data_IF_338470617813
#
_entry.id   IF_338470617813
#
_cell.length_a   1.000
_cell.length_b   1.000
_cell.length_c   1.000
_cell.angle_alpha   90.00
_cell.angle_beta   90.00
_cell.angle_gamma   90.00
#
_symmetry.space_group_name_H-M   'P 1'
#
loop_
_entity.id
_entity.type
_entity.pdbx_description
1 polymer ?
#
# COMPACT_ATOMS: atom_id res chain seq x y z
N UNK A 1 -23.96 15.93 72.50
CA UNK A 1 -23.14 14.76 72.28
C UNK A 1 -23.24 13.30 72.46
N UNK A 2 -24.36 11.80 71.59
CA UNK A 2 -24.11 10.94 72.37
C UNK A 2 -22.44 10.36 72.57
N UNK A 3 -22.57 9.51 73.33
CA UNK A 3 -21.41 8.74 73.55
C UNK A 3 -20.56 7.80 73.26
N UNK A 4 -20.21 7.11 72.84
CA UNK A 4 -19.63 6.23 71.47
C UNK A 4 -20.59 4.86 72.27
N UNK A 5 -20.82 4.09 71.15
CA UNK A 5 -21.34 2.86 71.67
C UNK A 5 -20.29 1.28 71.31
N UNK A 6 -19.39 1.66 71.07
CA UNK A 6 -18.70 0.59 70.88
C UNK A 6 -17.51 0.09 72.52
N UNK A 7 -16.85 -0.95 72.90
CA UNK A 7 -16.62 -1.59 73.44
C UNK A 7 -14.99 -1.97 73.30
N UNK A 8 -14.29 -0.94 74.58
CA UNK A 8 -12.82 -1.09 74.40
C UNK A 8 -12.51 -2.63 74.14
N UNK A 9 -11.66 -2.60 73.21
CA UNK A 9 -10.90 -4.11 72.93
C UNK A 9 -9.96 -4.56 74.54
N UNK A 10 -9.12 -3.18 74.99
CA UNK A 10 -8.25 -3.47 75.70
C UNK A 10 -8.91 -4.22 77.32
N UNK A 11 -10.15 -3.68 77.58
CA UNK A 11 -10.45 -3.96 78.46
C UNK A 11 -12.23 -4.02 78.62
N UNK A 12 -13.07 -4.68 77.59
CA UNK A 12 -14.41 -4.78 77.91
C UNK A 12 -15.39 -4.00 78.54
N UNK A 13 -14.78 -2.76 78.85
CA UNK A 13 -15.72 -1.43 79.04
C UNK A 13 -16.33 -0.90 78.09
N UNK A 14 -17.20 -0.12 77.95
CA UNK A 14 -17.72 1.04 77.24
C UNK A 14 -17.21 2.01 77.32
N UNK A 15 -16.86 2.34 75.67
CA UNK A 15 -16.13 3.45 75.64
C UNK A 15 -16.48 5.33 75.85
N UNK A 16 -15.88 5.79 76.73
CA UNK A 16 -16.17 6.97 77.42
C UNK A 16 -16.34 8.40 76.42
N UNK A 17 -15.53 7.93 75.02
CA UNK A 17 -14.91 8.96 74.07
C UNK A 17 -16.52 9.25 73.41
N UNK A 18 -16.85 10.68 73.34
CA UNK A 18 -17.60 11.14 72.50
C UNK A 18 -17.79 11.04 71.15
N UNK A 19 -19.13 9.93 70.94
CA UNK A 19 -19.23 9.77 69.19
C UNK A 19 -19.05 10.96 68.21
N UNK A 20 -19.09 10.84 67.25
CA UNK A 20 -18.60 12.02 65.75
C UNK A 20 -20.14 12.27 65.89
N UNK A 21 -20.24 13.53 65.07
CA UNK A 21 -21.72 14.09 64.68
C UNK A 21 -22.20 12.98 63.31
N UNK A 22 -22.96 12.27 63.61
CA UNK A 22 -23.46 11.55 62.49
C UNK A 22 -23.10 10.07 62.88
N UNK A 23 -22.55 9.84 63.89
CA UNK A 23 -22.19 8.63 64.00
C UNK A 23 -22.35 8.06 65.43
N UNK A 24 -22.38 6.61 65.49
CA UNK A 24 -22.47 6.23 66.55
C UNK A 24 -20.97 5.68 67.40
N UNK A 25 -20.30 5.78 66.64
CA UNK A 25 -18.83 5.32 66.74
C UNK A 25 -17.88 6.46 67.80
N UNK A 26 -16.89 6.88 68.07
CA UNK A 26 -16.13 7.82 68.67
C UNK A 26 -14.48 7.23 67.34
N UNK A 27 -13.71 8.49 67.33
CA UNK A 27 -13.15 8.49 66.23
C UNK A 27 -11.76 6.58 66.41
N UNK A 28 -11.62 6.62 67.64
CA UNK A 28 -10.45 5.19 67.77
C UNK A 28 -11.82 4.23 67.75
N UNK A 29 -12.73 3.56 67.72
CA UNK A 29 -14.06 2.68 67.40
C UNK A 29 -14.46 2.81 65.98
N UNK A 30 -13.92 3.92 65.02
CA UNK A 30 -14.30 3.86 63.61
C UNK A 30 -13.75 2.47 62.92
N UNK A 31 -14.44 1.49 62.75
CA UNK A 31 -13.93 0.67 61.58
C UNK A 31 -12.79 1.53 60.85
N UNK A 32 -11.71 0.37 60.92
CA UNK A 32 -10.65 1.31 59.46
C UNK A 32 -11.24 1.01 58.60
N UNK A 33 -11.90 2.34 57.48
CA UNK A 33 -12.37 2.19 56.60
C UNK A 33 -11.92 1.31 55.27
N UNK A 34 -12.57 0.30 55.30
CA UNK A 34 -11.98 -0.99 54.28
C UNK A 34 -10.63 -0.33 53.31
N UNK A 35 -9.88 -0.19 53.27
CA UNK A 35 -8.85 0.07 52.18
C UNK A 35 -9.41 -0.79 51.07
N UNK A 36 -10.10 0.26 50.54
CA UNK A 36 -10.75 0.03 48.73
C UNK A 36 -9.42 0.03 47.90
N UNK A 37 -9.40 -1.43 47.47
CA UNK A 37 -8.16 -1.87 47.15
C UNK A 37 -7.90 -0.94 45.60
N UNK A 38 -6.51 -0.81 45.50
CA UNK A 38 -6.05 0.61 44.71
C UNK A 38 -6.84 0.51 43.14
N UNK A 39 -7.71 0.52 42.92
CA UNK A 39 -8.71 -0.08 41.51
C UNK A 39 -8.10 0.22 40.10
N UNK A 40 -7.25 1.27 40.46
CA UNK A 40 -6.61 2.38 39.33
C UNK A 40 -5.11 1.49 38.76
N UNK A 41 -5.02 2.08 37.88
CA UNK A 41 -3.66 1.44 36.48
C UNK A 41 -2.53 2.19 37.48
N UNK A 42 -1.58 1.18 37.90
CA UNK A 42 -0.26 1.77 38.57
C UNK A 42 0.61 2.64 37.36
N UNK A 43 0.49 2.84 35.92
CA UNK A 43 1.05 3.48 35.29
C UNK A 43 1.27 4.92 35.24
N UNK A 44 2.38 5.83 35.42
CA UNK A 44 2.21 6.89 35.66
C UNK A 44 2.77 7.40 34.38
N UNK A 45 1.71 8.48 34.03
CA UNK A 45 1.95 9.61 32.49
C UNK A 45 3.13 10.49 33.06
N UNK A 46 3.81 10.25 31.53
CA UNK A 46 5.03 11.78 31.61
C UNK A 46 4.67 13.09 32.75
N UNK A 47 3.37 13.59 32.94
CA UNK A 47 2.93 14.60 33.97
C UNK A 47 3.21 14.23 35.05
N UNK A 48 3.65 13.07 35.56
CA UNK A 48 3.63 12.43 37.01
C UNK A 48 1.72 12.00 37.44
N UNK A 49 1.28 11.90 36.28
CA UNK A 49 -0.26 11.77 37.11
C UNK A 49 -0.47 10.11 37.02
N UNK A 50 -1.04 9.53 37.97
CA UNK A 50 -1.25 8.33 37.79
C UNK A 50 -2.42 8.12 36.39
N UNK A 51 -2.46 6.83 35.53
CA UNK A 51 -3.57 6.75 34.69
C UNK A 51 -4.64 6.28 35.33
N UNK A 52 -6.17 7.25 35.08
CA UNK A 52 -7.16 7.15 35.86
C UNK A 52 -8.04 5.47 35.39
N UNK A 53 -7.31 4.93 34.33
CA UNK A 53 -8.61 3.51 33.78
C UNK A 53 -8.11 2.65 35.22
N UNK A 54 -9.42 1.75 35.30
CA UNK A 54 -9.05 0.37 36.29
C UNK A 54 -8.22 -0.44 35.52
N UNK A 55 -7.20 -0.76 36.81
CA UNK A 55 -6.46 -2.00 36.45
C UNK A 55 -7.27 -3.26 36.29
N UNK A 56 -7.03 -4.38 35.34
CA UNK A 56 -6.93 -5.64 35.08
C UNK A 56 -6.64 -6.57 36.09
N UNK A 57 -8.20 -7.72 36.64
CA UNK A 57 -8.49 -8.63 37.43
C UNK A 57 -6.55 -9.51 37.07
N UNK A 58 -6.01 -10.10 37.88
CA UNK A 58 -4.75 -11.13 37.96
C UNK A 58 -3.74 -10.33 36.83
N UNK A 59 -3.58 -8.84 37.13
CA UNK A 59 -2.33 -8.56 36.03
C UNK A 59 -1.15 -8.25 37.22
N UNK A 60 0.12 -8.82 36.94
CA UNK A 60 1.08 -8.57 38.30
C UNK A 60 1.38 -7.38 38.44
N UNK A 61 1.70 -6.67 36.57
CA UNK A 61 1.87 -5.44 37.34
C UNK A 61 0.92 -4.29 37.86
N UNK A 62 -0.63 -4.76 37.69
CA UNK A 62 -1.49 -3.72 38.29
C UNK A 62 -1.71 -2.70 37.30
N UNK A 63 -1.82 -3.12 35.83
CA UNK A 63 -1.88 -2.26 34.50
C UNK A 63 -3.12 -2.49 34.42
N UNK A 64 -3.83 -1.49 33.17
CA UNK A 64 -5.05 -1.42 32.90
C UNK A 64 -4.25 -2.18 31.08
N UNK A 65 -5.87 -2.65 30.50
CA UNK A 65 -5.66 -3.39 29.69
C UNK A 65 -4.86 -2.36 28.72
N UNK A 66 -5.25 -1.37 28.69
CA UNK A 66 -4.24 -0.25 27.13
C UNK A 66 -3.04 -0.80 27.60
N UNK A 67 -2.46 -0.12 28.92
CA UNK A 67 -1.29 -0.07 29.39
C UNK A 67 -0.18 -1.49 29.16
N UNK A 68 -1.15 -2.44 29.51
CA UNK A 68 -0.79 -4.46 29.36
C UNK A 68 -0.77 -4.63 28.16
N UNK A 69 -1.48 -4.27 27.19
CA UNK A 69 -0.86 -4.43 25.47
C UNK A 69 -0.21 -3.79 24.92
N UNK A 70 0.04 -2.54 25.85
CA UNK A 70 1.63 -1.45 24.84
C UNK A 70 2.69 -2.17 25.30
N UNK A 71 2.84 -2.35 26.97
CA UNK A 71 3.94 -3.38 27.68
C UNK A 71 4.23 -4.21 26.82
N UNK A 72 3.25 -5.30 26.40
CA UNK A 72 3.69 -6.67 26.18
C UNK A 72 3.79 -6.32 24.01
N UNK A 73 3.02 -5.25 23.39
CA UNK A 73 3.99 -4.59 22.64
C UNK A 73 5.48 -4.33 22.79
N UNK A 74 5.73 -3.66 23.21
CA UNK A 74 7.17 -3.16 23.23
C UNK A 74 8.16 -4.12 23.53
N UNK A 75 7.78 -5.32 24.55
CA UNK A 75 8.63 -6.99 25.55
C UNK A 75 8.41 -7.51 23.78
N UNK A 76 7.44 -7.19 23.30
CA UNK A 76 7.51 -8.48 21.62
C UNK A 76 8.53 -8.22 20.91
N UNK A 77 8.78 -6.47 20.66
CA UNK A 77 9.43 -5.71 19.61
C UNK A 77 10.83 -5.77 20.67
N UNK A 78 11.08 -5.29 21.60
CA UNK A 78 12.48 -6.01 22.48
C UNK A 78 13.04 -7.39 21.91
N UNK A 79 12.44 -8.13 22.32
CA UNK A 79 12.38 -9.79 22.36
C UNK A 79 12.70 -10.11 20.33
N UNK A 80 11.61 -9.47 19.55
CA UNK A 80 12.54 -9.70 18.04
C UNK A 80 13.91 -8.97 17.77
N UNK A 81 14.24 -7.82 18.62
CA UNK A 81 15.17 -6.94 18.34
C UNK A 81 16.37 -7.73 19.04
N UNK A 82 16.51 -8.82 20.31
CA UNK A 82 17.24 -9.60 20.81
C UNK A 82 17.90 -10.47 19.46
N UNK A 83 16.56 -11.03 19.55
CA UNK A 83 16.54 -12.46 18.63
C UNK A 83 16.98 -12.32 17.11
N UNK A 84 16.80 -10.93 16.31
CA UNK A 84 17.66 -10.55 15.46
C UNK A 84 19.31 -10.13 15.35
N UNK A 85 19.92 -9.94 16.70
CA UNK A 85 20.67 -9.51 17.30
C UNK A 85 21.90 -11.00 17.14
N UNK A 86 20.62 -11.95 17.71
CA UNK A 86 21.50 -13.46 18.49
C UNK A 86 21.51 -14.16 17.00
N UNK A 87 20.95 -13.77 15.88
CA UNK A 87 20.91 -14.49 14.69
C UNK A 87 21.82 -13.58 13.64
N UNK A 88 21.88 -12.47 14.12
CA UNK A 88 22.80 -11.69 13.13
C UNK A 88 24.29 -11.75 13.57
N UNK A 89 24.78 -12.16 15.08
CA UNK A 89 25.79 -12.60 15.42
C UNK A 89 26.45 -14.01 14.71
N UNK A 90 24.86 -15.04 14.64
CA UNK A 90 25.84 -16.01 14.73
C UNK A 90 25.90 -16.28 12.73
N UNK A 91 24.78 -15.98 12.00
CA UNK A 91 24.76 -16.52 10.56
C UNK A 91 25.03 -15.28 10.01
N UNK A 92 24.46 -13.49 10.32
CA UNK A 92 24.53 -12.58 9.30
C UNK A 92 25.74 -12.01 8.65
N UNK A 93 26.90 -12.45 9.84
CA UNK A 93 28.63 -12.08 8.55
C UNK A 93 28.57 -13.04 7.56
N UNK A 94 28.37 -14.42 8.11
CA UNK A 94 28.23 -15.41 6.52
C UNK A 94 27.24 -15.02 5.66
N UNK A 95 26.38 -14.90 5.41
CA UNK A 95 25.61 -13.99 4.60
C UNK A 95 25.49 -13.50 3.91
N UNK A 96 25.79 -11.66 4.96
CA UNK A 96 26.70 -10.58 3.86
C UNK A 96 27.64 -10.88 3.36
N UNK A 97 28.82 -11.89 3.66
CA UNK A 97 29.61 -12.30 2.60
C UNK A 97 29.39 -12.77 1.73
N UNK A 98 28.70 -13.91 1.90
CA UNK A 98 28.35 -14.76 0.73
C UNK A 98 27.65 -13.66 -0.27
N UNK A 99 26.97 -12.52 0.20
CA UNK A 99 26.30 -11.59 -0.74
C UNK A 99 27.57 -10.53 -1.39
N UNK A 100 28.25 -10.39 -1.05
CA UNK A 100 29.51 -9.62 -1.61
C UNK A 100 30.07 -10.44 -2.15
N UNK A 101 30.43 -11.44 -1.80
CA UNK A 101 31.28 -12.31 -3.12
C UNK A 101 30.54 -12.65 -4.71
N UNK A 102 29.35 -12.57 -4.54
CA UNK A 102 28.19 -12.72 -5.24
C UNK A 102 28.25 -11.37 -6.51
N UNK A 103 29.12 -10.37 -5.70
CA UNK A 103 29.47 -8.79 -6.64
C UNK A 103 28.20 -7.88 -6.19
N UNK A 104 27.14 -7.78 -5.15
CA UNK A 104 26.62 -7.13 -4.50
C UNK A 104 27.66 -6.06 -3.21
N UNK A 105 27.29 -4.71 -4.26
CA UNK A 105 27.83 -3.81 -3.43
C UNK A 105 27.64 -3.89 -1.89
N UNK A 106 28.89 -3.50 -1.03
CA UNK A 106 27.83 -3.26 0.11
C UNK A 106 26.83 -2.94 1.19
N UNK A 107 25.95 -1.80 0.07
CA UNK A 107 24.85 -1.08 0.92
C UNK A 107 23.63 -2.43 0.50
N UNK A 108 23.79 -3.21 -0.83
CA UNK A 108 22.48 -4.26 -1.04
C UNK A 108 22.86 -5.20 -0.13
N UNK A 109 24.10 -6.06 0.03
CA UNK A 109 24.60 -7.70 0.73
C UNK A 109 23.90 -6.60 2.42
N UNK A 110 24.13 -5.29 2.58
CA UNK A 110 23.84 -5.12 3.97
C UNK A 110 22.03 -5.20 4.23
N UNK A 111 21.41 -4.69 3.49
CA UNK A 111 20.00 -4.60 3.25
C UNK A 111 19.56 -5.88 2.51
N UNK A 112 19.83 -6.96 2.02
CA UNK A 112 19.75 -8.27 2.20
C UNK A 112 19.37 -8.86 3.35
N UNK A 113 20.90 -8.98 3.24
CA UNK A 113 21.23 -9.87 5.19
C UNK A 113 20.10 -9.41 6.16
N UNK A 114 20.05 -8.05 5.94
CA UNK A 114 19.04 -7.43 7.09
C UNK A 114 17.55 -8.16 6.98
N UNK A 115 17.56 -8.03 5.78
CA UNK A 115 15.74 -8.60 5.43
C UNK A 115 15.84 -10.22 5.78
N UNK A 116 17.03 -10.90 5.11
CA UNK A 116 16.87 -12.53 5.10
C UNK A 116 17.08 -12.38 6.77
N UNK A 117 17.66 -12.13 7.69
CA UNK A 117 17.65 -11.91 9.31
C UNK A 117 16.47 -11.79 10.01
N UNK A 118 15.52 -10.51 9.49
CA UNK A 118 14.39 -10.50 10.18
C UNK A 118 13.29 -11.36 9.59
N UNK A 119 13.34 -12.17 8.38
CA UNK A 119 12.37 -13.20 8.20
C UNK A 119 12.97 -14.48 9.10
N UNK A 120 13.76 -14.72 9.53
CA UNK A 120 14.20 -15.84 10.19
C UNK A 120 13.32 -15.71 11.64
N UNK A 121 13.66 -14.22 12.05
CA UNK A 121 13.11 -13.58 13.14
C UNK A 121 11.74 -13.83 13.19
N UNK A 122 10.65 -14.14 12.51
CA UNK A 122 9.20 -14.00 12.36
C UNK A 122 9.26 -15.00 11.99
N UNK A 123 9.85 -16.03 10.91
CA UNK A 123 9.49 -17.43 10.85
C UNK A 123 9.64 -18.43 12.11
N UNK A 124 11.37 -18.36 12.42
CA UNK A 124 11.35 -19.44 13.44
C UNK A 124 12.67 -20.40 12.68
N UNK A 125 13.22 -21.11 13.46
CA UNK A 125 14.54 -21.90 13.05
C UNK A 125 14.39 -23.07 12.11
N UNK A 126 12.84 -23.59 11.86
CA UNK A 126 12.71 -24.44 10.60
C UNK A 126 12.29 -23.71 9.32
N UNK A 127 11.75 -22.80 9.72
CA UNK A 127 12.04 -21.41 8.03
C UNK A 127 13.23 -21.23 8.02
N UNK A 128 14.10 -20.78 8.57
CA UNK A 128 15.45 -19.88 8.79
C UNK A 128 16.35 -20.95 7.88
N UNK A 129 16.13 -22.34 8.33
CA UNK A 129 16.68 -23.14 7.10
C UNK A 129 15.97 -23.23 5.46
N UNK A 130 14.69 -22.96 5.55
CA UNK A 130 14.31 -22.66 4.35
C UNK A 130 14.57 -21.15 3.27
N UNK A 131 14.80 -19.85 4.60
CA UNK A 131 15.51 -18.43 4.18
C UNK A 131 16.89 -19.04 3.65
N UNK A 132 17.69 -19.92 4.13
CA UNK A 132 19.41 -19.84 3.97
C UNK A 132 19.32 -20.75 2.65
N UNK A 133 17.86 -21.63 2.13
CA UNK A 133 17.92 -22.76 0.92
C UNK A 133 17.83 -21.38 -0.35
N UNK A 134 16.82 -20.43 -0.07
CA UNK A 134 16.81 -19.29 -1.19
C UNK A 134 18.03 -18.72 -1.28
N UNK A 135 19.08 -18.74 -0.44
CA UNK A 135 20.43 -17.45 -0.51
C UNK A 135 20.97 -17.51 -2.39
N UNK A 136 21.11 -18.74 -2.70
CA UNK A 136 21.80 -18.69 -4.23
C UNK A 136 20.51 -18.26 -5.21
N UNK A 137 19.79 -18.17 -4.71
CA UNK A 137 18.30 -17.39 -5.85
C UNK A 137 18.61 -15.36 -5.40
N UNK A 138 18.69 -15.54 -4.42
CA UNK A 138 19.06 -13.97 -4.13
C UNK A 138 20.47 -13.87 -4.40
N UNK A 139 21.27 -14.62 -4.48
CA UNK A 139 22.46 -14.07 -5.01
C UNK A 139 22.22 -13.85 -6.99
N UNK A 140 21.96 -14.73 -7.43
CA UNK A 140 21.71 -14.35 -8.72
C UNK A 140 20.80 -13.44 -8.89
N UNK A 141 19.71 -12.90 -8.04
CA UNK A 141 19.29 -11.67 -8.15
C UNK A 141 19.76 -10.63 -7.87
N UNK A 142 20.82 -10.11 -6.90
CA UNK A 142 21.93 -9.26 -6.76
C UNK A 142 23.09 -9.73 -7.87
N UNK A 143 23.34 -10.13 -7.90
CA UNK A 143 23.61 -10.38 -9.59
C UNK A 143 23.40 -9.82 -11.00
N UNK A 144 22.03 -10.05 -10.97
CA UNK A 144 20.86 -9.53 -12.49
C UNK A 144 21.28 -8.07 -12.24
N UNK A 145 20.80 -7.49 -10.55
CA UNK A 145 20.41 -5.92 -10.54
C UNK A 145 21.90 -5.40 -10.44
N UNK A 146 23.13 -5.63 -10.33
CA UNK A 146 24.05 -5.45 -10.52
C UNK A 146 24.80 -5.12 -11.52
N UNK A 147 24.44 -6.11 -13.18
CA UNK A 147 24.71 -6.45 -14.22
C UNK A 147 23.91 -5.26 -15.05
N UNK A 148 22.51 -4.88 -14.30
CA UNK A 148 21.87 -3.52 -14.97
C UNK A 148 22.43 -2.47 -14.65
N UNK A 149 22.87 -2.10 -13.27
CA UNK A 149 22.94 -0.79 -12.60
C UNK A 149 24.89 -0.86 -13.74
N UNK A 150 25.36 -1.66 -13.67
CA UNK A 150 26.67 -1.63 -14.47
C UNK A 150 26.37 -1.18 -16.33
N UNK A 151 25.10 -1.57 -16.72
CA UNK A 151 24.80 -1.34 -18.37
C UNK A 151 24.72 -0.20 -18.26
N UNK A 152 23.45 0.24 -17.00
CA UNK A 152 22.98 1.56 -16.64
C UNK A 152 24.74 2.68 -16.23
N UNK A 153 25.43 2.47 -16.09
CA UNK A 153 26.39 2.98 -15.91
C UNK A 153 27.34 3.07 -17.24
N UNK A 154 27.65 2.40 -18.15
CA UNK A 154 28.33 2.59 -19.47
C UNK A 154 27.70 3.63 -20.19
N UNK A 155 27.95 4.35 -21.03
CA UNK A 155 27.46 5.13 -21.57
C UNK A 155 26.80 4.95 -23.06
N UNK A 156 25.45 4.89 -23.14
CA UNK A 156 24.51 4.38 -23.82
C UNK A 156 24.74 5.02 -25.35
N UNK A 157 26.00 4.28 -25.97
CA UNK A 157 25.94 4.49 -27.07
C UNK A 157 25.20 4.53 -27.98
N UNK A 158 23.90 3.64 -27.91
CA UNK A 158 23.12 3.55 -28.68
C UNK A 158 22.04 5.35 -29.39
N UNK A 159 21.76 5.34 -30.58
CA UNK A 159 22.04 6.29 -31.12
C UNK A 159 19.91 6.87 -30.29
N UNK A 160 20.30 7.93 -29.69
CA UNK A 160 18.66 8.35 -29.28
C UNK A 160 17.49 7.80 -29.65
N UNK A 161 17.06 8.35 -30.69
CA UNK A 161 15.92 7.65 -31.31
C UNK A 161 15.24 6.47 -30.82
N UNK A 162 17.09 5.51 -31.32
CA UNK A 162 17.08 4.20 -30.75
C UNK A 162 16.81 3.21 -29.83
N UNK A 163 17.39 4.30 -28.30
CA UNK A 163 17.04 4.24 -26.68
C UNK A 163 15.43 4.62 -26.89
N UNK A 164 15.08 5.64 -27.08
CA UNK A 164 13.21 5.48 -27.47
C UNK A 164 12.34 4.67 -27.51
N UNK A 165 13.22 4.04 -28.86
CA UNK A 165 12.37 2.87 -29.61
C UNK A 165 12.51 1.63 -28.81
N UNK A 166 13.70 1.44 -27.89
CA UNK A 166 13.94 0.09 -27.23
C UNK A 166 13.66 0.20 -25.71
N UNK A 167 13.29 1.09 -25.38
CA UNK A 167 12.25 1.62 -24.00
C UNK A 167 11.34 0.63 -23.73
N UNK A 168 11.39 -0.31 -23.29
CA UNK A 168 9.84 -1.16 -23.13
C UNK A 168 9.19 -0.39 -22.30
N UNK A 169 9.24 0.83 -21.53
CA UNK A 169 8.38 1.31 -20.59
C UNK A 169 8.27 2.79 -21.45
N UNK A 170 8.20 2.69 -22.60
CA UNK A 170 7.98 3.63 -23.20
C UNK A 170 6.59 3.99 -24.03
N UNK A 171 6.18 4.71 -22.81
CA UNK A 171 4.00 4.98 -23.41
C UNK A 171 3.81 5.66 -24.23
N UNK A 172 4.86 6.77 -24.50
CA UNK A 172 4.50 6.45 -26.45
C UNK A 172 4.77 5.49 -27.28
N UNK A 173 4.86 4.57 -27.22
CA UNK A 173 4.30 3.55 -28.67
C UNK A 173 3.24 3.49 -29.00
N UNK A 174 2.98 3.82 -30.11
CA UNK A 174 2.15 3.96 -31.43
C UNK A 174 0.60 3.49 -30.84
N UNK A 175 0.78 2.45 -30.37
CA UNK A 175 -0.34 1.64 -30.51
C UNK A 175 -0.83 1.96 -29.05
N UNK A 176 -0.31 2.02 -27.74
CA UNK A 176 -0.54 2.44 -26.33
C UNK A 176 -1.19 3.38 -26.91
N UNK A 177 -0.93 4.50 -27.50
CA UNK A 177 -1.39 5.81 -27.62
C UNK A 177 -2.38 5.84 -28.48
N UNK A 178 -2.56 5.23 -29.43
CA UNK A 178 -3.88 5.16 -30.12
C UNK A 178 -5.20 4.55 -29.25
N UNK A 179 -4.98 3.52 -28.41
CA UNK A 179 -5.79 3.06 -27.63
C UNK A 179 -6.16 4.19 -26.34
N UNK A 180 -5.24 5.09 -26.25
CA UNK A 180 -5.39 5.89 -24.89
C UNK A 180 -6.19 6.90 -25.75
N UNK A 181 -6.09 7.44 -26.84
CA UNK A 181 -6.97 8.35 -27.53
C UNK A 181 -8.12 7.93 -27.58
N UNK A 182 -8.31 6.77 -27.97
CA UNK A 182 -9.75 6.06 -28.16
C UNK A 182 -10.48 6.30 -26.90
N UNK A 183 -10.39 5.74 -25.49
CA UNK A 183 -10.34 5.69 -24.33
C UNK A 183 -10.65 7.67 -24.40
N UNK A 184 -9.54 8.53 -24.21
CA UNK A 184 -10.09 9.69 -23.97
C UNK A 184 -11.23 10.61 -24.60
N UNK A 185 -11.34 10.22 -25.64
CA UNK A 185 -12.37 10.50 -26.86
C UNK A 185 -13.84 10.11 -26.20
N UNK A 186 -13.92 8.92 -25.56
CA UNK A 186 -14.87 8.39 -25.18
C UNK A 186 -15.24 9.44 -23.47
N UNK A 187 -14.02 9.94 -23.10
CA UNK A 187 -13.87 10.63 -22.10
C UNK A 187 -14.77 12.17 -22.12
N UNK A 188 -14.01 12.95 -23.43
CA UNK A 188 -14.48 13.78 -23.88
C UNK A 188 -15.68 14.09 -24.46
N UNK A 189 -16.19 12.84 -24.58
CA UNK A 189 -17.47 13.40 -25.32
C UNK A 189 -19.01 13.21 -24.59
N UNK A 190 -18.43 13.01 -23.07
CA UNK A 190 -19.30 13.37 -21.34
C UNK A 190 -18.88 14.83 -21.68
N UNK A 191 -20.28 15.43 -21.37
CA UNK A 191 -20.50 16.96 -21.11
C UNK A 191 -20.14 16.74 -19.70
N UNK A 192 -19.29 17.56 -18.78
CA UNK A 192 -19.59 17.77 -17.26
C UNK A 192 -20.94 18.15 -17.34
N UNK A 193 -21.32 18.45 -15.98
CA UNK A 193 -22.25 19.29 -15.30
C UNK A 193 -21.87 20.90 -15.03
N UNK A 194 -22.11 22.11 -15.24
CA UNK A 194 -22.18 23.18 -15.08
C UNK A 194 -22.10 23.82 -13.83
N UNK A 195 -20.68 23.92 -13.43
CA UNK A 195 -20.41 24.20 -12.44
C UNK A 195 -19.67 22.81 -11.26
N UNK A 196 -19.17 21.71 -11.93
CA UNK A 196 -18.64 20.75 -11.28
C UNK A 196 -17.34 21.24 -10.74
N UNK A 197 -17.03 21.18 -9.72
CA UNK A 197 -15.54 21.27 -8.83
C UNK A 197 -15.05 19.78 -8.95
N UNK A 198 -14.18 19.57 -9.76
CA UNK A 198 -13.90 18.43 -10.06
C UNK A 198 -12.42 18.19 -9.26
N UNK A 199 -11.69 18.79 -9.07
CA UNK A 199 -10.62 18.99 -7.79
C UNK A 199 -11.26 18.68 -6.47
N UNK A 200 -11.84 19.40 -6.47
CA UNK A 200 -12.67 19.61 -4.62
C UNK A 200 -13.78 18.09 -4.50
N UNK A 201 -14.25 18.10 -5.34
CA UNK A 201 -15.25 16.62 -5.21
C UNK A 201 -14.45 15.13 -4.64
N UNK A 202 -13.32 15.14 -5.60
CA UNK A 202 -12.07 14.17 -5.43
C UNK A 202 -11.48 14.34 -4.09
N UNK A 203 -11.01 15.43 -3.62
CA UNK A 203 -10.47 15.74 -2.68
C UNK A 203 -11.85 15.04 -1.75
N UNK A 204 -12.94 15.95 -1.83
CA UNK A 204 -13.85 15.37 -0.70
C UNK A 204 -14.17 13.52 -0.57
N UNK A 205 -14.21 12.77 -1.58
CA UNK A 205 -14.32 11.36 -2.20
C UNK A 205 -13.58 10.90 -1.41
N UNK A 206 -12.20 11.16 -1.76
CA UNK A 206 -10.89 10.60 -1.15
C UNK A 206 -10.54 10.36 0.73
N UNK A 207 -11.01 11.63 1.23
CA UNK A 207 -10.72 11.90 2.29
C UNK A 207 -12.19 11.49 3.42
N UNK A 208 -12.77 10.91 2.44
CA UNK A 208 -14.17 9.65 2.93
C UNK A 208 -13.90 8.33 2.87
N UNK A 209 -13.33 8.32 2.08
CA UNK A 209 -12.84 6.53 1.56
C UNK A 209 -11.71 6.15 2.63
N UNK A 210 -10.61 7.73 2.45
CA UNK A 210 -9.32 7.45 3.50
C UNK A 210 -9.04 7.81 4.60
N UNK A 211 -10.21 8.15 5.46
CA UNK A 211 -10.28 8.64 6.97
C UNK A 211 -9.32 7.83 7.99
N UNK A 212 -8.15 7.15 7.83
CA UNK A 212 -7.83 6.56 8.83
C UNK A 212 -6.45 7.91 8.88
N UNK A 213 -6.52 8.53 10.34
CA UNK A 213 -5.62 9.28 10.45
C UNK A 213 -4.34 9.29 10.92
N UNK A 214 -3.71 9.95 9.48
CA UNK A 214 -1.58 10.04 9.68
C UNK A 214 -1.84 9.17 8.12
N UNK A 215 -3.04 8.77 7.25
CA UNK A 215 -2.42 8.22 6.05
C UNK A 215 -3.65 8.64 5.36
N UNK A 216 -4.22 9.96 5.08
CA UNK A 216 -5.01 10.45 4.60
C UNK A 216 -4.31 10.69 2.73
N UNK A 217 -5.19 11.06 1.80
CA UNK A 217 -4.62 11.57 0.45
C UNK A 217 -3.19 12.06 0.71
N UNK A 218 -2.49 11.97 0.26
CA UNK A 218 -1.18 11.82 -0.20
C UNK A 218 -1.23 13.94 -0.69
N UNK A 219 -0.85 14.87 -0.41
CA UNK A 219 -0.72 16.28 -0.69
C UNK A 219 -0.10 16.25 -1.42
N UNK A 220 0.89 15.37 -1.48
CA UNK A 220 1.47 15.82 -3.18
C UNK A 220 0.83 15.18 -4.28
N UNK A 221 0.48 13.78 -4.28
CA UNK A 221 -0.31 13.53 -4.81
C UNK A 221 -1.48 14.85 -5.30
N UNK A 222 -2.18 15.28 -4.48
CA UNK A 222 -3.49 16.32 -5.35
C UNK A 222 -2.76 16.96 -5.74
N UNK A 223 -1.49 18.14 -5.37
CA UNK A 223 -0.74 19.02 -5.80
C UNK A 223 -0.37 18.78 -7.03
N UNK A 224 0.07 17.74 -7.31
CA UNK A 224 0.69 17.01 -8.65
C UNK A 224 -0.85 17.24 -9.41
N UNK A 225 -1.91 16.84 -9.35
CA UNK A 225 -2.99 16.79 -9.86
C UNK A 225 -3.67 17.79 -10.10
N UNK A 226 -3.78 19.09 -9.02
CA UNK A 226 -3.67 20.38 -9.23
C UNK A 226 -3.07 21.27 -10.20
N UNK A 227 -1.87 20.77 -10.13
CA UNK A 227 -1.05 21.43 -11.23
C UNK A 227 -1.36 21.46 -12.71
N UNK A 228 -1.50 19.81 -13.14
CA UNK A 228 -1.86 19.06 -14.98
C UNK A 228 -3.31 20.03 -14.53
N UNK A 229 -4.19 19.71 -13.62
CA UNK A 229 -5.52 20.52 -13.80
C UNK A 229 -5.26 21.97 -14.22
N UNK A 230 -4.24 23.14 -13.80
CA UNK A 230 -4.39 24.82 -13.77
C UNK A 230 -3.65 24.69 -15.19
N UNK A 231 -2.78 23.72 -15.70
CA UNK A 231 -1.91 23.31 -17.17
C UNK A 231 -2.61 23.80 -18.27
N UNK A 232 -2.57 24.79 -19.33
CA UNK A 232 -3.36 24.94 -19.95
C UNK A 232 -3.06 24.38 -21.33
N UNK A 233 -1.67 23.59 -21.72
CA UNK A 233 -1.31 23.03 -22.78
C UNK A 233 -0.83 21.98 -22.70
N UNK A 234 -1.54 20.46 -23.16
CA UNK A 234 -0.69 19.20 -22.87
C UNK A 234 0.21 19.19 -24.29
N UNK A 235 -0.89 18.86 -25.31
CA UNK A 235 -0.55 19.08 -26.79
C UNK A 235 -0.61 20.13 -27.70
N UNK A 236 -1.19 20.71 -27.18
CA UNK A 236 -1.75 22.33 -28.03
C UNK A 236 -1.91 23.37 -27.36
N UNK A 237 -1.19 24.87 -27.59
CA UNK A 237 -1.63 25.41 -26.73
C UNK A 237 -3.32 25.60 -26.34
N UNK A 238 -3.39 25.95 -25.01
CA UNK A 238 -4.64 26.33 -24.21
C UNK A 238 -5.88 24.85 -24.73
N UNK A 239 -5.13 24.01 -24.98
CA UNK A 239 -6.11 22.59 -25.04
C UNK A 239 -6.87 22.38 -23.78
N UNK A 240 -6.17 22.27 -22.18
CA UNK A 240 -6.88 22.31 -20.97
C UNK A 240 -6.96 20.94 -20.87
N UNK A 241 -6.28 20.04 -22.00
CA UNK A 241 -6.64 18.60 -22.38
C UNK A 241 -6.71 17.63 -21.00
N UNK A 242 -5.30 17.68 -20.03
CA UNK A 242 -6.37 17.49 -18.45
C UNK A 242 -7.22 17.51 -17.46
N UNK A 243 -7.62 19.08 -17.96
CA UNK A 243 -9.09 19.21 -17.17
C UNK A 243 -10.29 18.72 -18.16
N UNK A 244 -10.59 18.65 -19.12
CA UNK A 244 -11.44 18.33 -19.51
C UNK A 244 -11.69 16.34 -19.35
N UNK A 245 -10.19 16.17 -19.50
CA UNK A 245 -10.34 14.26 -19.10
C UNK A 245 -10.62 14.22 -17.39
N UNK A 246 -10.62 14.71 -16.81
CA UNK A 246 -10.38 14.58 -15.49
C UNK A 246 -12.13 14.89 -15.28
N UNK A 247 -12.58 16.21 -15.98
CA UNK A 247 -14.04 16.50 -15.73
C UNK A 247 -15.28 15.90 -16.14
N UNK A 248 -14.84 15.21 -17.36
CA UNK A 248 -15.44 14.33 -17.90
C UNK A 248 -15.48 12.95 -17.00
N UNK A 249 -14.50 12.43 -16.79
CA UNK A 249 -13.94 11.09 -15.79
C UNK A 249 -15.21 11.30 -14.15
N UNK A 250 -14.87 12.05 -13.61
CA UNK A 250 -15.48 12.15 -12.65
C UNK A 250 -16.89 12.20 -12.81
N UNK A 251 -17.38 12.95 -13.87
CA UNK A 251 -18.78 13.34 -14.36
C UNK A 251 -19.19 11.50 -14.81
N UNK A 252 -18.70 11.28 -15.59
CA UNK A 252 -18.99 9.70 -15.81
C UNK A 252 -18.90 9.01 -14.52
N UNK A 253 -18.14 8.80 -13.68
CA UNK A 253 -18.08 8.35 -12.17
C UNK A 253 -19.41 8.61 -11.48
N UNK A 254 -19.88 10.01 -11.37
CA UNK A 254 -21.17 10.74 -10.71
C UNK A 254 -22.40 9.55 -11.25
N UNK A 255 -22.28 9.25 -12.71
CA UNK A 255 -23.51 9.57 -13.50
C UNK A 255 -23.90 7.10 -13.02
N UNK A 256 -22.82 6.73 -12.32
CA UNK A 256 -22.77 5.37 -11.83
C UNK A 256 -23.96 5.32 -10.53
N UNK A 257 -24.78 4.86 -10.62
CA UNK A 257 -25.55 4.35 -9.58
C UNK A 257 -25.50 3.43 -8.70
N UNK A 258 -24.51 2.47 -8.54
CA UNK A 258 -24.22 1.85 -7.58
C UNK A 258 -23.56 2.68 -7.01
N UNK A 259 -23.31 2.95 -5.29
CA UNK A 259 -22.46 3.23 -4.56
C UNK A 259 -21.25 2.58 -4.38
N UNK A 260 -21.44 1.27 -4.21
CA UNK A 260 -20.47 0.53 -3.92
C UNK A 260 -18.89 0.70 -5.22
N UNK A 261 -20.11 0.39 -6.22
CA UNK A 261 -18.86 0.71 -8.14
C UNK A 261 -18.46 2.11 -7.78
N UNK A 262 -18.96 3.06 -7.40
CA UNK A 262 -18.78 4.43 -7.46
C UNK A 262 -17.51 4.84 -7.02
N UNK A 263 -17.55 4.10 -5.12
CA UNK A 263 -16.88 4.49 -4.77
C UNK A 263 -15.48 3.65 -5.04
N UNK A 264 -15.47 2.27 -5.09
CA UNK A 264 -14.69 2.01 -6.37
C UNK A 264 -13.45 2.11 -7.49
N UNK A 265 -14.71 2.84 -8.41
CA UNK A 265 -13.96 4.01 -9.17
C UNK A 265 -12.85 4.96 -9.04
N UNK A 266 -13.85 5.51 -7.35
CA UNK A 266 -12.51 6.64 -6.83
C UNK A 266 -11.32 6.21 -6.26
N UNK A 267 -11.81 4.97 -5.61
CA UNK A 267 -10.25 4.10 -5.32
C UNK A 267 -9.05 3.91 -6.83
N UNK A 268 -9.77 3.36 -7.49
CA UNK A 268 -8.93 2.92 -8.80
C UNK A 268 -8.79 4.43 -9.57
N UNK A 269 -9.07 5.53 -9.47
CA UNK A 269 -8.82 6.86 -9.75
C UNK A 269 -7.04 7.08 -8.96
N UNK A 270 -7.79 7.42 -7.45
CA UNK A 270 -6.59 7.45 -6.53
C UNK A 270 -5.39 6.62 -6.57
N UNK A 271 -5.67 5.37 -7.49
CA UNK A 271 -4.41 4.42 -7.15
C UNK A 271 -3.85 4.96 -9.02
N UNK A 272 -4.06 5.01 -9.97
CA UNK A 272 -3.58 5.60 -11.22
C UNK A 272 -2.90 7.06 -11.04
N UNK A 273 -3.92 8.17 -10.00
CA UNK A 273 -2.62 9.23 -10.52
C UNK A 273 -2.29 9.12 -9.43
N UNK A 274 -2.10 8.36 -8.42
CA UNK A 274 -0.79 7.60 -7.70
C UNK A 274 0.40 7.29 -8.64
N UNK A 275 0.12 6.29 -9.36
CA UNK A 275 1.22 6.09 -10.25
C UNK A 275 1.63 6.74 -11.27
N UNK A 276 0.47 7.95 -11.55
CA UNK A 276 1.08 8.80 -12.66
C UNK A 276 1.48 9.95 -11.44
N UNK A 277 2.13 9.84 -11.16
CA UNK A 277 3.07 10.63 -10.27
C UNK A 277 4.51 10.81 -10.40
N UNK A 278 4.53 12.52 -10.53
CA UNK A 278 5.93 12.95 -11.24
C UNK A 278 5.97 12.46 -13.04
N UNK A 279 4.92 11.97 -13.98
CA UNK A 279 4.82 11.82 -14.97
C UNK A 279 4.84 12.99 -15.65
N UNK A 280 4.59 13.04 -16.94
CA UNK A 280 4.25 13.88 -18.08
C UNK A 280 2.78 13.76 -18.33
N UNK A 281 2.26 15.24 -18.89
CA UNK A 281 0.67 15.09 -18.90
C UNK A 281 0.29 14.39 -20.05
N UNK A 282 0.94 13.15 -20.65
CA UNK A 282 0.48 12.42 -21.83
C UNK A 282 0.35 10.82 -20.63
N UNK A 283 1.52 11.07 -19.93
CA UNK A 283 1.17 9.67 -18.88
C UNK A 283 0.02 9.83 -17.80
N UNK A 284 0.14 11.56 -17.46
CA UNK A 284 -1.77 11.52 -16.53
C UNK A 284 -2.46 11.25 -17.32
N UNK A 285 -2.76 11.25 -18.46
CA UNK A 285 -4.16 11.43 -19.03
C UNK A 285 -4.31 10.14 -19.61
N UNK A 286 -3.23 9.17 -19.80
CA UNK A 286 -2.81 7.47 -19.88
C UNK A 286 -3.42 6.52 -18.89
N UNK A 287 -3.34 7.12 -17.67
CA UNK A 287 -3.46 6.45 -16.42
C UNK A 287 -5.03 7.34 -16.15
N UNK A 288 -5.77 8.14 -16.20
CA UNK A 288 -6.85 8.93 -16.19
C UNK A 288 -7.83 7.89 -17.16
N UNK A 289 -7.32 7.48 -18.36
CA UNK A 289 -8.03 6.81 -19.36
C UNK A 289 -8.68 5.44 -19.00
N UNK A 290 -7.73 4.62 -17.83
CA UNK A 290 -7.86 3.30 -17.34
C UNK A 290 -8.36 3.37 -16.18
N UNK A 291 -9.01 4.59 -15.66
CA UNK A 291 -10.18 4.16 -14.47
C UNK A 291 -10.90 3.45 -14.65
N UNK A 292 -11.65 3.71 -15.99
CA UNK A 292 -13.13 3.19 -16.07
C UNK A 292 -12.66 1.17 -16.94
N UNK A 293 -11.63 1.02 -17.21
CA UNK A 293 -11.09 -0.10 -17.63
C UNK A 293 -11.49 -1.81 -16.68
N UNK A 294 -12.98 -2.08 -17.32
CA UNK A 294 -13.26 -3.41 -16.28
C UNK A 294 -14.39 -3.09 -15.93
N UNK A 295 -14.87 -1.87 -15.73
CA UNK A 295 -15.85 -1.24 -15.13
C UNK A 295 -17.03 -0.61 -16.14
N UNK A 296 -16.48 -0.46 -17.27
CA UNK A 296 -17.46 -0.07 -18.51
C UNK A 296 -16.25 -0.76 -19.94
N UNK A 297 -17.69 -1.63 -20.62
CA UNK A 297 -17.06 -2.23 -21.16
C UNK A 297 -16.27 -1.61 -22.53
N UNK A 298 -16.95 -0.18 -22.71
CA UNK A 298 -16.76 0.61 -23.84
C UNK A 298 -14.98 0.92 -23.26
N UNK A 299 -14.80 0.51 -22.50
CA UNK A 299 -12.89 1.18 -22.01
C UNK A 299 -12.47 0.16 -22.08
N UNK A 300 -11.24 0.00 -23.15
CA UNK A 300 -10.22 -1.10 -23.45
C UNK A 300 -9.27 -0.89 -23.09
N UNK A 301 -8.90 -2.03 -22.34
CA UNK A 301 -7.33 -2.25 -21.50
C UNK A 301 -6.41 -1.88 -22.33
N UNK A 302 -5.25 -1.60 -21.95
CA UNK A 302 -4.03 -1.01 -22.87
C UNK A 302 -3.15 -2.63 -22.48
N UNK A 303 -3.10 -3.30 -23.70
CA UNK A 303 -2.89 -4.42 -23.79
C UNK A 303 -1.88 -4.51 -24.84
N UNK A 304 -0.35 -4.84 -24.63
CA UNK A 304 0.12 -4.72 -26.18
C UNK A 304 -0.21 -6.04 -26.81
N UNK A 305 -0.54 -5.03 -28.15
CA UNK A 305 -0.97 -6.06 -29.21
C UNK A 305 -0.19 -7.51 -29.68
N UNK A 306 0.99 -7.49 -29.36
CA UNK A 306 1.90 -8.73 -28.75
C UNK A 306 1.18 -9.63 -27.79
N UNK A 307 1.09 -8.91 -27.24
CA UNK A 307 0.41 -10.27 -25.84
C UNK A 307 -0.60 -10.67 -26.47
N UNK A 308 -1.72 -9.85 -26.66
CA UNK A 308 -3.10 -10.19 -27.61
C UNK A 308 -2.66 -11.56 -28.28
N UNK A 309 -2.06 -11.14 -29.46
CA UNK A 309 -1.86 -12.20 -30.62
C UNK A 309 -0.78 -13.28 -30.14
N UNK A 310 -0.02 -13.26 -29.08
CA UNK A 310 0.39 -14.85 -28.64
C UNK A 310 -0.50 -15.28 -27.92
N UNK A 311 -1.67 -14.87 -27.21
CA UNK A 311 -2.91 -15.52 -26.26
C UNK A 311 -3.53 -16.00 -27.79
N UNK A 312 -4.55 -15.11 -28.67
CA UNK A 312 -4.87 -15.68 -29.34
C UNK A 312 -4.33 -16.64 -30.36
N UNK A 313 -3.15 -16.65 -31.07
CA UNK A 313 -2.28 -17.30 -31.79
C UNK A 313 -2.11 -18.39 -30.96
N UNK A 314 -2.08 -18.84 -29.77
CA UNK A 314 -1.86 -20.05 -29.25
C UNK A 314 -2.82 -21.21 -29.09
N UNK A 315 -4.17 -20.08 -29.23
CA UNK A 315 -5.31 -20.87 -29.69
C UNK A 315 -5.97 -21.24 -30.87
N UNK A 316 -5.17 -20.57 -31.92
CA UNK A 316 -5.01 -20.73 -33.18
C UNK A 316 -4.56 -21.94 -33.31
N UNK A 317 -3.37 -22.05 -33.24
CA UNK A 317 -2.08 -22.64 -33.36
C UNK A 317 -2.81 -24.14 -32.46
N UNK A 318 -3.99 -24.70 -32.32
CA UNK A 318 -4.62 -25.98 -31.25
C UNK A 318 -5.75 -26.45 -32.49
N UNK A 319 -6.45 -25.22 -33.69
CA UNK A 319 -6.77 -26.15 -35.05
C UNK A 319 -6.53 -27.02 -36.02
N UNK A 320 -7.30 -28.13 -35.80
CA UNK A 320 -6.42 -28.84 -36.57
C UNK A 320 -6.19 -29.08 -37.90
N UNK A 321 -7.19 -28.39 -38.63
CA UNK A 321 -7.61 -28.13 -40.23
C UNK A 321 -6.35 -26.59 -40.60
N UNK A 322 -5.45 -27.23 -41.32
CA UNK A 322 -4.14 -26.07 -41.52
C UNK A 322 -4.56 -24.75 -42.22
N UNK A 323 -5.54 -24.84 -43.06
CA UNK A 323 -6.18 -24.09 -44.21
C UNK A 323 -7.26 -23.22 -43.21
N UNK A 324 -7.74 -23.81 -42.08
CA UNK A 324 -8.86 -22.80 -41.88
C UNK A 324 -7.90 -22.00 -40.35
N UNK A 325 -6.57 -22.70 -40.10
CA UNK A 325 -5.89 -22.47 -38.55
C UNK A 325 -5.19 -20.80 -39.55
N UNK A 326 -4.81 -20.80 -40.63
CA UNK A 326 -4.51 -19.77 -41.69
C UNK A 326 -4.77 -18.41 -41.80
N UNK A 327 -6.18 -18.99 -42.20
CA UNK A 327 -7.37 -18.32 -42.19
C UNK A 327 -7.57 -17.25 -41.26
N UNK A 328 -7.48 -18.22 -39.89
CA UNK A 328 -8.20 -17.12 -38.66
C UNK A 328 -6.67 -16.36 -38.03
N UNK A 329 -5.54 -16.63 -38.44
CA UNK A 329 -4.48 -16.06 -37.92
C UNK A 329 -3.92 -14.59 -39.02
N UNK A 330 -4.63 -14.64 -40.44
CA UNK A 330 -4.24 -13.77 -41.45
C UNK A 330 -5.42 -12.48 -40.87
N UNK A 331 -6.68 -13.22 -40.34
CA UNK A 331 -7.96 -12.25 -39.89
C UNK A 331 -7.55 -11.43 -38.56
N UNK A 332 -6.95 -12.19 -37.62
CA UNK A 332 -6.44 -12.12 -36.44
C UNK A 332 -5.70 -10.82 -36.45
N UNK A 333 -4.41 -10.91 -37.79
CA UNK A 333 -3.42 -10.04 -37.79
C UNK A 333 -4.17 -8.81 -38.63
N UNK A 334 -5.05 -8.89 -39.84
CA UNK A 334 -5.78 -7.75 -39.68
C UNK A 334 -6.20 -7.28 -38.81
N UNK A 335 -7.70 -7.83 -38.03
CA UNK A 335 -7.86 -7.14 -37.14
C UNK A 335 -7.31 -6.29 -36.10
N UNK A 336 -5.79 -6.63 -35.30
CA UNK A 336 -5.27 -6.00 -35.46
C UNK A 336 -4.26 -5.18 -35.43
N UNK A 337 -4.18 -4.94 -37.31
CA UNK A 337 -3.53 -3.98 -38.04
C UNK A 337 -1.88 -4.60 -38.16
N UNK A 338 -1.87 -5.48 -37.79
CA UNK A 338 -0.20 -5.92 -38.06
C UNK A 338 -0.16 -5.76 -39.13
N UNK A 339 1.48 -5.25 -38.92
CA UNK A 339 2.02 -4.77 -40.00
C UNK A 339 2.82 -6.66 -40.92
N UNK A 340 2.18 -6.76 -42.16
CA UNK A 340 2.55 -7.94 -43.09
C UNK A 340 4.09 -8.39 -42.30
N UNK A 341 5.22 -7.22 -42.46
CA UNK A 341 6.38 -7.93 -41.84
C UNK A 341 6.57 -8.17 -41.00
N UNK A 342 6.20 -7.85 -39.64
CA UNK A 342 6.25 -8.44 -38.23
C UNK A 342 5.13 -9.52 -38.40
N UNK A 343 4.01 -9.98 -39.09
CA UNK A 343 3.24 -10.81 -39.00
C UNK A 343 3.83 -12.41 -40.01
N UNK A 344 4.44 -12.38 -40.59
CA UNK A 344 5.16 -13.32 -41.36
C UNK A 344 5.99 -14.03 -40.46
N UNK A 345 6.47 -14.07 -39.33
CA UNK A 345 7.39 -15.01 -38.36
C UNK A 345 6.43 -15.81 -37.64
N UNK A 346 4.65 -15.02 -37.38
CA UNK A 346 3.96 -15.99 -36.61
C UNK A 346 3.03 -16.77 -37.48
N UNK A 347 3.00 -16.06 -38.87
CA UNK A 347 2.48 -17.24 -40.00
C UNK A 347 3.37 -18.12 -40.15
N UNK A 348 4.37 -18.14 -40.06
CA UNK A 348 5.45 -19.46 -40.62
C UNK A 348 5.48 -20.68 -39.14
N UNK A 349 5.82 -19.64 -38.17
CA UNK A 349 5.39 -20.73 -37.31
C UNK A 349 4.09 -21.30 -36.85
N UNK A 350 2.96 -21.35 -37.47
CA UNK A 350 1.64 -21.77 -37.21
C UNK A 350 1.93 -23.21 -38.83
N UNK A 351 2.82 -22.59 -39.33
CA UNK A 351 2.90 -23.37 -41.03
C UNK A 351 2.87 -24.71 -40.69
N UNK A 352 4.20 -24.77 -39.52
CA UNK A 352 4.93 -26.20 -39.04
C UNK A 352 3.48 -27.21 -37.54
#
# INVERSE_FOLDING_TARGET
>A
MPTCNAIKKSNGQPCTFKAKPGLETCGVHIPPTPVTPDTQCSYIKWNQERCPKRKVGGDENNECSTHRATRLAKERIRNRRNQFLDIWRESGTTIFRNLQEAGGQWQLANMFTRTAIWRMVDLGETEAEATMAILPEMQIMVARFVAIAHRAALPDTRPELQRISDDSQNTHNCDVRKQTDTNVKLLLDISPPVGQKTIDEIREAWSKIYRVPGRGVQETQYADMQKWYDTAQCYTPNDWLYRKVLDGLVARIKLVEDFKIRRQLFIRLQQECAEAYQMCCEGHIGRLANVLVGFDDTFRPQIPVGLILQQKMAVIAQIENVEERFKQARELMAELNVPQEQAVPWLDAIAE
#
